data_IF_935197929250
#
_entry.id   IF_935197929250
#
_cell.length_a   1.000
_cell.length_b   1.000
_cell.length_c   1.000
_cell.angle_alpha   90.00
_cell.angle_beta   90.00
_cell.angle_gamma   90.00
#
_symmetry.space_group_name_H-M   'P 1'
#
loop_
_entity.id
_entity.type
_entity.pdbx_description
1 polymer ?
#
# COMPACT_ATOMS: atom_id res chain seq x y z
N UNK A 1 -23.13 -5.49 -11.11
CA UNK A 1 -23.06 -6.08 -9.50
C UNK A 1 -22.80 -5.02 -8.77
N UNK A 2 -22.61 -5.29 -7.40
CA UNK A 2 -22.87 -4.42 -6.47
C UNK A 2 -21.37 -5.53 -6.44
N UNK A 3 -19.59 -4.54 -6.58
CA UNK A 3 -18.90 -5.32 -5.99
C UNK A 3 -18.40 -5.59 -4.69
N UNK A 4 -19.03 -6.95 -3.89
CA UNK A 4 -18.70 -6.93 -2.27
C UNK A 4 -20.19 -7.12 -1.85
N UNK A 5 -20.85 -7.66 -2.76
CA UNK A 5 -21.86 -8.69 -2.10
C UNK A 5 -21.11 -10.36 -1.86
N UNK A 6 -21.74 -10.40 -0.77
CA UNK A 6 -20.75 -11.53 0.13
C UNK A 6 -19.28 -11.50 0.32
N UNK A 7 -18.89 -10.01 0.76
CA UNK A 7 -17.24 -9.88 1.32
C UNK A 7 -17.62 -9.15 2.56
N UNK A 8 -17.96 -10.54 3.37
CA UNK A 8 -18.10 -9.74 5.45
C UNK A 8 -17.13 -9.44 5.55
N UNK A 9 -15.66 -9.19 5.14
CA UNK A 9 -14.35 -8.56 5.80
C UNK A 9 -13.45 -8.74 5.06
N UNK A 10 -12.94 -7.51 4.73
CA UNK A 10 -11.64 -7.50 4.55
C UNK A 10 -10.55 -6.63 4.88
N UNK A 11 -8.90 -7.10 5.46
CA UNK A 11 -8.30 -6.57 6.44
C UNK A 11 -6.87 -6.89 5.97
N UNK A 12 -6.20 -5.90 6.32
CA UNK A 12 -4.31 -5.86 5.48
C UNK A 12 -4.15 -4.80 4.99
N UNK A 13 -2.43 -4.53 4.75
CA UNK A 13 -1.94 -3.57 4.58
C UNK A 13 -1.54 -3.13 3.31
N UNK A 14 -1.37 -2.13 2.75
CA UNK A 14 -0.90 -2.17 1.26
C UNK A 14 -0.19 -0.71 1.12
N UNK A 15 0.60 -0.84 0.04
CA UNK A 15 1.85 0.24 -0.67
C UNK A 15 0.51 0.81 -1.49
N UNK A 16 1.00 1.83 -1.92
CA UNK A 16 0.04 2.90 -2.78
C UNK A 16 0.87 3.48 -3.20
N UNK A 17 1.00 4.06 -4.62
CA UNK A 17 2.01 5.11 -5.52
C UNK A 17 1.85 6.49 -4.87
N UNK A 18 0.44 6.91 -5.00
CA UNK A 18 0.68 8.55 -4.22
C UNK A 18 0.73 8.29 -2.98
N UNK A 19 1.16 7.50 -2.00
CA UNK A 19 1.55 7.83 -1.05
C UNK A 19 2.69 6.94 -0.54
N UNK A 20 3.66 6.73 -0.91
CA UNK A 20 4.34 5.76 -1.65
C UNK A 20 5.42 5.68 -0.15
N UNK A 21 5.86 6.10 1.22
CA UNK A 21 6.29 6.01 1.92
C UNK A 21 5.42 5.88 3.18
N UNK A 22 3.93 5.65 3.07
CA UNK A 22 3.28 5.20 3.81
C UNK A 22 2.61 3.77 4.00
N UNK A 23 2.81 2.87 4.78
CA UNK A 23 2.25 1.85 5.19
C UNK A 23 0.42 1.77 5.54
N UNK A 24 -0.29 1.38 4.67
CA UNK A 24 -2.08 2.08 5.22
C UNK A 24 -2.27 0.80 5.60
N UNK A 25 -3.71 0.72 6.48
CA UNK A 25 -4.21 -0.36 6.70
C UNK A 25 -5.43 -0.52 6.03
N UNK A 26 -5.69 -1.12 5.31
CA UNK A 26 -7.19 -1.22 5.11
C UNK A 26 -8.28 -2.20 5.67
N UNK A 27 -9.38 -2.13 6.34
CA UNK A 27 -10.20 -2.46 7.18
C UNK A 27 -11.30 -2.69 6.55
N UNK A 28 -11.94 -2.99 5.95
CA UNK A 28 -13.58 -3.35 5.68
C UNK A 28 -14.00 -4.04 6.51
N UNK A 29 -15.79 -3.84 6.84
CA UNK A 29 -16.39 -4.49 7.50
C UNK A 29 -17.57 -4.11 7.19
N UNK A 30 -18.82 -4.71 6.94
CA UNK A 30 -20.20 -4.40 6.86
C UNK A 30 -20.70 -3.12 5.59
N UNK A 31 -20.00 -3.12 4.54
CA UNK A 31 -20.21 -1.82 4.02
C UNK A 31 -19.71 -0.60 3.82
N UNK A 32 -18.66 -0.74 5.42
CA UNK A 32 -17.71 0.30 5.38
C UNK A 32 -16.12 0.20 4.89
N UNK A 33 -15.45 0.86 4.74
CA UNK A 33 -14.27 0.88 4.08
C UNK A 33 -13.20 2.07 5.09
N UNK A 34 -12.14 1.60 5.84
CA UNK A 34 -11.46 2.41 6.76
C UNK A 34 -10.08 2.46 5.93
N UNK A 35 -8.87 3.14 6.02
CA UNK A 35 -8.01 3.59 5.66
C UNK A 35 -6.96 4.46 6.95
N UNK A 36 -6.11 2.96 7.84
CA UNK A 36 -5.80 3.86 8.44
C UNK A 36 -4.15 4.31 8.31
N UNK A 37 -2.96 5.07 8.84
CA UNK A 37 -1.59 4.89 8.72
C UNK A 37 -0.97 4.14 9.67
N UNK A 38 -0.03 2.92 9.45
CA UNK A 38 0.29 2.17 10.56
C UNK A 38 1.87 2.82 10.72
N UNK A 39 2.48 2.74 9.45
CA UNK A 39 4.15 2.94 9.54
C UNK A 39 4.89 3.56 8.38
N UNK A 40 5.57 3.96 8.54
CA UNK A 40 6.32 4.41 7.13
C UNK A 40 6.72 3.09 6.55
N UNK A 41 6.80 2.90 5.12
CA UNK A 41 8.18 2.21 4.63
C UNK A 41 9.54 2.63 4.66
N UNK A 42 10.29 1.91 4.89
CA UNK A 42 11.33 2.29 4.78
C UNK A 42 12.05 2.62 3.69
N UNK A 43 12.03 1.77 1.95
CA UNK A 43 11.83 2.05 0.78
C UNK A 43 11.38 3.43 0.40
N UNK A 44 10.45 4.14 1.04
CA UNK A 44 9.54 5.20 1.36
C UNK A 44 10.28 6.48 1.90
N UNK A 45 10.56 6.67 3.37
CA UNK A 45 11.64 7.11 3.80
C UNK A 45 13.10 7.97 3.22
N UNK A 46 13.23 7.24 2.66
CA UNK A 46 14.82 7.53 2.36
C UNK A 46 14.55 8.32 0.53
N UNK A 47 13.50 8.44 0.17
CA UNK A 47 13.14 9.35 -0.88
C UNK A 47 13.22 10.26 -0.49
N UNK A 48 12.12 10.95 0.86
CA UNK A 48 12.43 11.94 1.68
C UNK A 48 13.83 12.66 1.99
N UNK A 49 13.86 13.60 1.56
CA UNK A 49 15.02 14.81 2.12
C UNK A 49 15.25 15.30 3.24
N UNK A 50 14.12 15.81 3.76
CA UNK A 50 13.66 16.28 5.19
C UNK A 50 13.25 15.80 5.95
N UNK A 51 13.42 14.53 6.44
CA UNK A 51 13.18 13.62 7.22
C UNK A 51 14.90 13.79 8.26
N UNK A 52 14.47 13.98 9.81
CA UNK A 52 15.72 14.02 10.57
C UNK A 52 16.70 12.94 10.52
N UNK A 53 16.75 11.91 9.34
CA UNK A 53 18.04 10.56 9.62
C UNK A 53 19.37 11.50 8.87
N UNK A 54 20.20 10.55 9.97
CA UNK A 54 21.50 10.82 10.21
C UNK A 54 22.00 9.62 8.73
N UNK A 55 23.25 10.48 8.07
CA UNK A 55 23.82 9.65 7.28
C UNK A 55 23.87 8.27 7.42
N UNK A 56 24.43 8.04 8.58
CA UNK A 56 24.84 6.34 8.73
C UNK A 56 23.20 5.50 8.82
N UNK A 57 22.38 6.20 9.88
CA UNK A 57 20.80 5.72 9.96
C UNK A 57 20.30 5.27 8.54
N UNK A 58 20.63 6.65 7.36
CA UNK A 58 20.11 5.82 6.24
C UNK A 58 20.98 5.12 5.40
N UNK A 59 22.44 4.82 5.61
CA UNK A 59 23.28 3.82 5.21
C UNK A 59 22.58 2.71 5.56
N UNK A 60 22.51 2.61 6.87
CA UNK A 60 22.00 0.67 7.81
C UNK A 60 20.49 0.95 6.98
N UNK A 61 19.56 1.67 7.21
CA UNK A 61 18.14 1.38 6.24
C UNK A 61 18.68 0.56 4.82
N UNK A 62 19.47 1.62 4.30
CA UNK A 62 20.07 0.94 2.94
C UNK A 62 20.47 -0.89 2.41
N UNK A 63 21.41 -0.67 3.75
CA UNK A 63 22.09 -2.13 3.82
C UNK A 63 20.62 -3.41 3.93
N UNK A 64 19.79 -2.91 5.16
CA UNK A 64 18.60 -3.83 5.58
C UNK A 64 17.54 -3.94 3.72
N UNK A 65 17.23 -2.88 3.09
CA UNK A 65 16.72 -2.94 2.00
C UNK A 65 17.32 -3.61 1.55
N UNK A 66 18.78 -3.43 0.59
CA UNK A 66 19.47 -4.58 -0.11
C UNK A 66 19.57 -6.03 0.38
N UNK A 67 19.00 -6.64 1.45
CA UNK A 67 18.73 -7.91 1.68
C UNK A 67 17.29 -8.07 1.44
N UNK A 68 16.64 -7.37 0.51
CA UNK A 68 15.08 -7.64 0.61
C UNK A 68 15.18 -7.79 -1.19
N UNK A 69 14.03 -9.07 -1.54
CA UNK A 69 14.27 -9.49 -3.04
C UNK A 69 12.84 -8.17 -3.46
N UNK A 70 12.99 -8.25 -5.13
CA UNK A 70 12.40 -7.54 -5.35
C UNK A 70 12.93 -5.77 -5.29
N UNK A 71 12.17 -5.47 -6.44
CA UNK A 71 12.44 -3.94 -6.54
C UNK A 71 11.91 -2.92 -5.96
N UNK A 72 10.81 -3.13 -4.81
CA UNK A 72 9.93 -2.48 -4.02
C UNK A 72 10.25 -1.94 -2.80
N UNK A 73 11.80 -2.89 -2.47
CA UNK A 73 12.32 -3.24 -1.17
C UNK A 73 10.91 -3.58 -0.03
N UNK A 74 10.49 -2.70 1.22
CA UNK A 74 9.66 -3.01 2.15
C UNK A 74 8.22 -3.29 1.70
N UNK A 75 8.05 -2.76 1.02
CA UNK A 75 6.39 -2.06 0.43
C UNK A 75 6.20 -3.13 -0.47
N UNK A 76 5.07 -3.70 0.50
CA UNK A 76 3.82 -4.77 0.28
C UNK A 76 2.69 -4.77 0.26
N UNK A 77 1.89 -5.35 -0.37
CA UNK A 77 0.30 -6.15 -0.12
C UNK A 77 -0.13 -7.31 0.40
N UNK A 78 -0.73 -7.01 1.04
CA UNK A 78 -1.10 -8.29 1.76
C UNK A 78 -2.18 -7.82 2.26
N UNK A 79 -3.70 -8.35 1.95
CA UNK A 79 -4.89 -8.89 2.16
C UNK A 79 -5.48 -9.72 2.76
N UNK A 80 -6.17 -9.92 3.53
CA UNK A 80 -6.88 -11.56 3.99
C UNK A 80 -8.64 -11.17 3.94
N UNK A 81 -9.19 -11.82 2.93
CA UNK A 81 -10.51 -11.66 2.97
C UNK A 81 -11.18 -12.79 3.28
N UNK A 82 -12.56 -12.39 3.57
CA UNK A 82 -13.44 -13.68 4.40
C UNK A 82 -14.51 -13.22 3.76
N UNK A 83 -15.43 -14.03 2.87
CA UNK A 83 -16.54 -14.15 2.49
C UNK A 83 -17.29 -15.38 1.75
N UNK A 84 -18.28 -15.42 1.07
CA UNK A 84 -18.51 -16.69 0.07
C UNK A 84 -17.18 -16.56 -1.30
N UNK A 85 -17.41 -17.85 -1.40
CA UNK A 85 -15.85 -18.27 -1.82
C UNK A 85 -16.29 -17.98 -3.60
N UNK A 86 -17.22 -17.72 -4.80
CA UNK A 86 -17.14 -17.01 -5.77
C UNK A 86 -17.13 -15.42 -5.63
N UNK A 87 -17.80 -14.97 -4.68
CA UNK A 87 -17.62 -13.39 -4.30
C UNK A 87 -15.92 -12.99 -3.87
N UNK A 88 -15.46 -13.72 -3.37
CA UNK A 88 -14.08 -13.68 -2.64
C UNK A 88 -13.09 -13.93 -4.09
N UNK A 89 -13.64 -14.52 -5.03
CA UNK A 89 -12.63 -14.32 -6.50
C UNK A 89 -12.56 -13.26 -7.45
N UNK A 90 -13.96 -13.11 -7.39
CA UNK A 90 -14.25 -11.81 -8.18
C UNK A 90 -13.62 -10.38 -7.14
N UNK A 91 -13.77 -10.34 -5.85
CA UNK A 91 -13.10 -9.34 -5.56
C UNK A 91 -12.04 -9.28 -5.15
N UNK A 92 -11.27 -10.72 -5.23
CA UNK A 92 -9.60 -10.73 -5.56
C UNK A 92 -9.03 -10.72 -6.56
N UNK A 93 -9.93 -10.80 -7.98
CA UNK A 93 -9.72 -10.26 -9.38
C UNK A 93 -9.59 -8.61 -9.61
N UNK A 94 -11.18 -7.86 -9.22
CA UNK A 94 -11.35 -7.00 -8.95
C UNK A 94 -9.46 -5.77 -8.41
N UNK A 95 -9.01 -6.87 -6.92
CA UNK A 95 -8.14 -5.79 -6.59
C UNK A 95 -6.78 -6.41 -7.12
N UNK A 96 -6.73 -7.52 -7.70
CA UNK A 96 -5.35 -7.78 -8.71
C UNK A 96 -5.21 -6.74 -10.18
N UNK A 97 -6.28 -6.31 -10.52
CA UNK A 97 -6.86 -5.57 -11.72
C UNK A 97 -5.97 -4.24 -11.62
N UNK A 98 -6.25 -4.08 -9.73
CA UNK A 98 -5.22 -2.37 -9.45
C UNK A 98 -3.76 -2.45 -8.96
N UNK A 99 -3.35 -3.49 -9.58
CA UNK A 99 -1.94 -3.55 -9.58
C UNK A 99 -1.44 -2.96 -11.05
N UNK A 100 -0.06 -2.02 -10.42
CA UNK A 100 0.36 -1.59 -11.75
C UNK A 100 0.94 -2.47 -12.39
N UNK A 101 0.63 -1.87 -14.21
CA UNK A 101 1.42 -2.75 -14.87
C UNK A 101 3.36 -1.89 -14.92
N UNK A 102 3.70 -2.69 -15.62
CA UNK A 102 5.08 -2.28 -15.68
C UNK A 102 5.29 -0.92 -16.47
N UNK A 103 4.42 -0.60 -17.50
CA UNK A 103 4.46 0.72 -17.79
C UNK A 103 4.29 1.47 -16.90
N UNK A 104 3.54 1.52 -15.79
CA UNK A 104 2.72 2.07 -15.02
C UNK A 104 3.61 2.57 -13.85
N UNK A 105 4.50 1.41 -13.59
CA UNK A 105 5.78 1.34 -12.49
C UNK A 105 7.03 2.37 -12.96
N UNK A 106 7.07 1.75 -13.93
CA UNK A 106 8.31 3.00 -14.98
C UNK A 106 7.78 4.44 -14.93
N UNK A 107 6.41 4.63 -15.55
CA UNK A 107 5.72 6.04 -15.32
C UNK A 107 5.85 6.14 -13.88
N UNK A 108 5.80 5.82 -12.61
CA UNK A 108 6.10 6.36 -11.57
C UNK A 108 7.42 6.65 -11.11
N UNK A 109 8.28 5.49 -11.39
CA UNK A 109 9.42 6.10 -11.20
C UNK A 109 10.47 6.96 -11.57
N UNK A 110 9.28 7.88 -12.74
CA UNK A 110 10.15 9.01 -13.07
C UNK A 110 9.35 9.55 -12.90
N UNK A 111 8.45 9.91 -12.08
CA UNK A 111 7.98 10.90 -11.29
C UNK A 111 6.46 11.26 -11.66
N UNK A 112 6.14 10.83 -11.97
CA UNK A 112 4.68 10.27 -12.88
C UNK A 112 3.55 9.94 -11.71
N UNK A 113 2.71 10.43 -11.65
CA UNK A 113 1.51 11.08 -10.60
C UNK A 113 0.30 10.19 -10.83
N UNK A 114 -0.04 9.61 -9.22
CA UNK A 114 -1.29 8.96 -9.62
C UNK A 114 -2.61 9.50 -9.21
N UNK A 115 -3.60 9.53 -9.94
CA UNK A 115 -4.66 10.34 -8.89
C UNK A 115 -4.89 9.40 -7.72
N UNK A 116 -5.40 9.93 -6.32
CA UNK A 116 -5.59 8.94 -5.08
C UNK A 116 -6.76 9.82 -4.85
N UNK A 117 -8.02 9.08 -5.11
CA UNK A 117 -9.17 9.23 -4.23
C UNK A 117 -9.44 9.22 -3.22
N UNK A 118 -8.61 9.21 -2.32
CA UNK A 118 -8.69 8.37 -0.95
C UNK A 118 -8.62 9.64 -0.12
N UNK A 119 -9.34 9.99 0.88
CA UNK A 119 -8.92 11.67 1.45
C UNK A 119 -7.17 11.98 1.94
N UNK A 120 -7.41 13.08 2.08
CA UNK A 120 -6.02 13.30 2.25
C UNK A 120 -5.28 13.48 3.66
N UNK A 121 -5.87 13.59 4.34
CA UNK A 121 -6.30 13.28 6.16
C UNK A 121 -6.33 11.75 6.30
N UNK A 122 -5.09 11.39 6.73
CA UNK A 122 -4.63 9.98 7.40
C UNK A 122 -4.86 10.04 8.51
N UNK A 123 -5.88 9.47 8.94
CA UNK A 123 -6.05 9.01 10.41
C UNK A 123 -4.62 8.76 11.21
N UNK A 124 -4.24 9.21 12.35
CA UNK A 124 -2.99 8.30 12.94
C UNK A 124 -3.54 8.41 14.38
N UNK A 125 -3.66 6.82 14.19
CA UNK A 125 -4.50 6.77 15.88
C UNK A 125 -3.13 7.15 16.97
N UNK A 126 -3.73 8.19 17.81
CA UNK A 126 -3.18 8.72 19.36
C UNK A 126 -2.42 7.64 20.08
#
# INVERSE_FOLDING_TARGET
RFMGAGVYRSKGFFWLPGRDDLALLWNQAAGSINLEFISYWKAGVLTHTDNSLTKEERAAIRQQLAKMPGRFGDRRCRLTVIGESGEIDDFALALRQCLLTEEEILWWQQGGIFHDPWPTKVARLA
#
